data_IF_180155856981
#
_entry.id   IF_180155856981
#
_cell.length_a   1.000
_cell.length_b   1.000
_cell.length_c   1.000
_cell.angle_alpha   90.00
_cell.angle_beta   90.00
_cell.angle_gamma   90.00
#
_symmetry.space_group_name_H-M   'P 1'
#
loop_
_entity.id
_entity.type
_entity.pdbx_description
1 polymer ?
#
# COMPACT_ATOMS: atom_id res chain seq x y z
N UNK A 1 52.03 -32.96 64.36
CA UNK A 1 53.05 -32.58 64.23
C UNK A 1 52.85 -32.87 62.57
N UNK A 2 53.15 -31.83 61.64
CA UNK A 2 53.62 -30.47 61.89
C UNK A 2 53.25 -29.78 60.91
N UNK A 3 52.76 -28.63 60.75
CA UNK A 3 53.50 -27.03 59.64
C UNK A 3 52.07 -26.79 58.42
N UNK A 4 51.59 -25.98 59.07
CA UNK A 4 50.13 -25.32 57.89
C UNK A 4 51.63 -24.41 57.53
N UNK A 5 51.57 -23.98 55.88
CA UNK A 5 52.04 -23.07 55.59
C UNK A 5 51.00 -22.33 54.99
N UNK A 6 50.63 -20.88 55.66
CA UNK A 6 49.98 -19.79 54.64
C UNK A 6 50.76 -19.33 53.38
N UNK A 7 50.15 -19.08 52.23
CA UNK A 7 50.59 -18.82 51.06
C UNK A 7 49.75 -17.81 50.30
N UNK A 8 49.88 -16.44 51.29
CA UNK A 8 49.04 -15.31 50.40
C UNK A 8 50.02 -14.61 49.57
N UNK A 9 49.28 -14.65 48.74
CA UNK A 9 49.93 -13.90 47.03
C UNK A 9 48.43 -12.94 46.86
N UNK A 10 49.24 -11.71 47.76
CA UNK A 10 48.99 -10.43 46.99
C UNK A 10 48.83 -10.14 45.77
N UNK A 11 47.72 -10.24 44.59
CA UNK A 11 47.58 -9.72 43.32
C UNK A 11 47.37 -8.36 43.65
N UNK A 12 47.99 -7.59 42.96
CA UNK A 12 48.08 -6.48 42.76
C UNK A 12 47.42 -6.10 41.60
N UNK A 13 46.31 -5.16 41.71
CA UNK A 13 45.52 -4.66 40.25
C UNK A 13 46.03 -3.83 39.46
N UNK A 14 46.21 -4.36 37.94
CA UNK A 14 46.68 -3.77 37.12
C UNK A 14 45.84 -2.94 36.36
N UNK A 15 46.64 -1.87 36.83
CA UNK A 15 46.29 -0.61 36.15
C UNK A 15 45.67 -0.42 34.64
N UNK A 16 44.51 -0.09 34.71
CA UNK A 16 43.55 0.32 33.59
C UNK A 16 43.83 1.68 32.88
N UNK A 17 44.80 1.49 32.11
CA UNK A 17 45.71 2.52 31.34
C UNK A 17 43.73 3.44 30.62
N UNK A 18 43.24 4.25 31.38
CA UNK A 18 42.33 4.82 30.95
C UNK A 18 42.52 5.94 29.70
N UNK A 19 42.14 5.15 28.34
CA UNK A 19 42.50 6.24 27.36
C UNK A 19 41.98 7.06 27.55
N UNK A 20 42.65 8.64 27.76
CA UNK A 20 41.89 9.85 27.63
C UNK A 20 41.58 9.98 25.55
N UNK A 21 40.44 9.63 25.52
CA UNK A 21 40.36 10.51 24.37
C UNK A 21 40.05 11.67 23.87
N UNK A 22 40.53 12.98 23.37
CA UNK A 22 41.10 14.13 23.25
C UNK A 22 39.42 14.34 22.99
N UNK A 23 38.74 15.77 23.89
CA UNK A 23 37.60 16.15 23.84
C UNK A 23 37.24 16.78 22.11
N UNK A 24 38.03 17.17 21.26
CA UNK A 24 37.42 17.29 20.03
C UNK A 24 37.04 16.03 19.25
N UNK A 25 37.95 15.06 19.95
CA UNK A 25 37.63 13.61 18.91
C UNK A 25 35.84 12.85 19.07
N UNK A 26 36.03 13.16 20.87
CA UNK A 26 34.34 12.75 21.21
C UNK A 26 33.45 13.61 20.57
N UNK A 27 33.49 15.19 20.19
CA UNK A 27 32.43 16.08 19.55
C UNK A 27 32.42 15.19 17.80
N UNK A 28 33.31 14.87 17.04
CA UNK A 28 33.34 14.78 15.71
C UNK A 28 32.38 12.91 15.98
N UNK A 29 32.95 11.99 17.01
CA UNK A 29 32.08 10.69 17.36
C UNK A 29 30.10 10.98 17.72
N UNK A 30 30.11 12.13 18.40
CA UNK A 30 28.94 12.45 18.33
C UNK A 30 28.09 13.11 17.24
N UNK A 31 28.54 13.85 16.44
CA UNK A 31 28.33 14.04 15.47
C UNK A 31 27.78 12.78 14.12
N UNK A 32 28.49 12.07 13.82
CA UNK A 32 28.10 10.93 13.19
C UNK A 32 27.74 9.82 13.79
N UNK A 33 27.56 10.05 15.09
CA UNK A 33 26.04 8.58 15.74
C UNK A 33 24.78 9.81 15.24
N UNK A 34 24.84 11.02 15.74
CA UNK A 34 23.72 12.20 15.47
C UNK A 34 23.17 11.89 14.49
N UNK A 35 24.24 12.03 12.90
CA UNK A 35 23.76 12.33 11.74
C UNK A 35 23.26 9.97 11.38
N UNK A 36 23.88 9.14 12.05
CA UNK A 36 23.35 8.02 11.45
C UNK A 36 22.10 7.60 11.94
N UNK A 37 21.97 8.17 13.75
CA UNK A 37 20.40 8.37 14.50
C UNK A 37 19.21 9.13 13.11
N UNK A 38 19.71 9.95 12.38
CA UNK A 38 18.99 10.99 11.88
C UNK A 38 18.71 9.84 10.79
N UNK A 39 19.78 10.19 9.95
CA UNK A 39 19.46 8.61 8.48
C UNK A 39 18.19 7.75 8.65
N UNK A 40 18.68 6.54 10.09
CA UNK A 40 17.97 5.51 10.35
C UNK A 40 16.63 6.07 10.82
N UNK A 41 15.91 7.06 11.33
CA UNK A 41 14.77 7.83 11.69
C UNK A 41 14.08 8.54 10.37
N UNK A 42 14.58 9.03 9.41
CA UNK A 42 14.44 9.36 8.33
C UNK A 42 13.90 7.98 7.11
N UNK A 43 14.62 7.17 7.44
CA UNK A 43 14.55 5.36 6.62
C UNK A 43 13.22 5.14 7.09
N UNK A 44 13.47 4.98 8.67
CA UNK A 44 12.29 4.28 9.71
C UNK A 44 10.95 5.08 9.04
N UNK A 45 10.65 6.39 8.96
CA UNK A 45 9.50 7.09 8.81
C UNK A 45 8.70 7.06 7.77
N UNK A 46 9.19 6.13 6.62
CA UNK A 46 9.00 5.55 4.99
C UNK A 46 8.09 4.20 5.52
N UNK A 47 8.63 3.48 6.72
CA UNK A 47 8.57 2.28 6.88
C UNK A 47 7.61 1.92 7.96
N UNK A 48 6.81 1.42 7.77
CA UNK A 48 5.81 0.81 8.19
C UNK A 48 4.66 1.92 9.97
N UNK A 49 3.36 1.91 8.88
CA UNK A 49 2.33 1.12 9.55
C UNK A 49 1.81 -0.27 8.82
N UNK A 50 2.35 -1.59 9.55
CA UNK A 50 1.75 -2.93 9.65
C UNK A 50 0.55 -2.60 8.92
N UNK A 51 0.39 -2.84 7.99
CA UNK A 51 -1.35 -2.47 7.20
C UNK A 51 -2.12 -3.89 7.79
N UNK A 52 -2.54 -4.07 9.05
CA UNK A 52 -3.60 -5.11 9.15
C UNK A 52 -4.45 -5.42 7.72
N UNK A 53 -4.30 -6.47 6.93
CA UNK A 53 -5.26 -7.43 6.05
C UNK A 53 -5.18 -7.28 4.77
N UNK A 54 -4.20 -6.45 4.25
CA UNK A 54 -3.42 -6.74 3.04
C UNK A 54 -3.17 -7.66 2.39
N UNK A 55 -3.06 -9.10 2.26
CA UNK A 55 -2.47 -10.17 1.20
C UNK A 55 -1.62 -9.60 0.28
N UNK A 56 -0.29 -10.15 0.13
CA UNK A 56 0.67 -10.14 -0.55
C UNK A 56 0.33 -10.25 -1.85
N UNK A 57 -0.78 -10.43 -2.27
CA UNK A 57 -1.58 -11.24 -3.79
C UNK A 57 -1.93 -10.37 -4.36
N UNK A 58 -1.66 -8.39 -4.58
CA UNK A 58 -2.01 -7.76 -5.28
C UNK A 58 -3.27 -6.70 -5.11
N UNK A 59 -3.44 -5.65 -5.74
CA UNK A 59 -4.64 -4.85 -5.94
C UNK A 59 -5.88 -5.65 -5.93
N UNK A 60 -7.07 -5.54 -5.30
CA UNK A 60 -8.35 -6.16 -5.35
C UNK A 60 -9.35 -5.24 -5.86
N UNK A 61 -10.12 -5.13 -7.39
CA UNK A 61 -11.10 -4.44 -8.08
C UNK A 61 -12.12 -5.27 -7.97
N UNK A 62 -12.90 -4.60 -8.93
CA UNK A 62 -14.04 -5.92 -9.95
C UNK A 62 -14.52 -5.09 -11.56
N UNK A 63 -14.80 -5.70 -12.40
CA UNK A 63 -15.25 -5.50 -13.42
C UNK A 63 -16.94 -5.20 -13.62
N UNK A 64 -17.30 -4.47 -14.67
CA UNK A 64 -18.72 -3.97 -14.68
C UNK A 64 -18.60 -2.87 -13.34
N UNK A 65 -18.13 -1.87 -12.95
CA UNK A 65 -18.37 -1.15 -12.32
C UNK A 65 -19.31 0.04 -12.80
N UNK A 66 -19.03 -0.03 -14.44
CA UNK A 66 -20.01 1.44 -14.74
C UNK A 66 -20.85 0.56 -15.70
N UNK A 67 -22.51 0.72 -15.42
CA UNK A 67 -23.60 0.35 -16.30
C UNK A 67 -23.06 -1.21 -16.86
N UNK A 68 -22.57 -1.87 -15.84
CA UNK A 68 -22.76 -3.60 -16.44
C UNK A 68 -22.48 -4.19 -17.45
N UNK A 69 -21.89 -3.40 -18.34
CA UNK A 69 -21.31 -3.42 -19.48
C UNK A 69 -20.55 -4.41 -20.19
N UNK A 70 -20.30 -5.52 -21.18
CA UNK A 70 -19.43 -6.40 -21.63
C UNK A 70 -18.10 -5.35 -21.74
N UNK A 71 -17.03 -6.11 -21.02
CA UNK A 71 -15.48 -5.38 -21.34
C UNK A 71 -14.69 -6.82 -22.07
N UNK A 72 -13.87 -6.02 -22.48
CA UNK A 72 -12.36 -6.64 -23.70
C UNK A 72 -11.35 -7.19 -22.69
N UNK A 73 -11.39 -8.81 -23.15
CA UNK A 73 -9.97 -9.19 -22.27
C UNK A 73 -8.73 -9.45 -23.56
N UNK A 74 -7.85 -9.28 -23.10
CA UNK A 74 -6.23 -9.14 -24.03
C UNK A 74 -5.74 -10.74 -23.28
N UNK A 75 -4.68 -11.55 -24.39
CA UNK A 75 -3.62 -12.03 -24.39
C UNK A 75 -2.43 -11.59 -24.17
N UNK A 76 -2.60 -10.15 -24.66
CA UNK A 76 -1.15 -9.38 -24.08
C UNK A 76 -1.44 -7.92 -24.11
N UNK A 77 -0.78 -6.80 -23.55
CA UNK A 77 -1.10 -5.62 -23.28
C UNK A 77 -1.02 -4.25 -24.82
N UNK A 78 -1.66 -5.21 -25.76
CA UNK A 78 -2.12 -4.66 -26.89
C UNK A 78 -2.99 -4.97 -27.31
N UNK A 79 -4.40 -3.71 -27.96
CA UNK A 79 -5.02 -3.73 -28.66
C UNK A 79 -5.41 -4.84 -29.73
N UNK A 80 -4.38 -5.09 -30.22
CA UNK A 80 -3.92 -6.65 -31.36
C UNK A 80 -4.44 -7.72 -30.63
N UNK A 81 -4.28 -7.80 -29.46
CA UNK A 81 -3.91 -9.52 -28.51
C UNK A 81 -5.31 -9.62 -28.18
N UNK A 82 -6.64 -8.99 -28.70
CA UNK A 82 -8.15 -8.78 -28.12
C UNK A 82 -8.51 -10.75 -28.07
N UNK A 83 -9.08 -11.39 -27.30
CA UNK A 83 -9.05 -12.07 -26.94
C UNK A 83 -10.85 -12.90 -27.02
N UNK A 84 -11.46 -11.83 -26.53
CA UNK A 84 -13.47 -11.80 -26.38
C UNK A 84 -13.97 -10.78 -25.59
N UNK A 85 -14.52 -10.35 -25.62
CA UNK A 85 -15.88 -9.54 -24.67
C UNK A 85 -16.38 -10.40 -23.86
N UNK A 86 -16.55 -10.33 -22.19
CA UNK A 86 -16.65 -11.07 -21.31
C UNK A 86 -18.22 -10.04 -20.83
N UNK A 87 -19.43 -10.66 -20.53
CA UNK A 87 -20.54 -10.45 -20.00
C UNK A 87 -20.47 -10.65 -18.88
N UNK A 88 -21.49 -10.16 -18.18
CA UNK A 88 -21.32 -10.28 -17.00
C UNK A 88 -22.90 -11.35 -16.66
N UNK A 89 -22.13 -12.63 -16.29
CA UNK A 89 -23.45 -13.53 -16.15
C UNK A 89 -24.80 -13.10 -15.33
N UNK A 90 -25.84 -14.18 -15.52
CA UNK A 90 -27.11 -13.75 -14.96
C UNK A 90 -26.73 -13.81 -12.83
N UNK A 91 -26.12 -14.73 -12.50
CA UNK A 91 -25.63 -15.03 -11.11
C UNK A 91 -24.66 -13.72 -10.74
N UNK A 92 -24.48 -13.15 -11.60
CA UNK A 92 -23.25 -11.74 -11.18
C UNK A 92 -23.85 -10.74 -10.76
N UNK A 93 -24.98 -10.10 -10.00
CA UNK A 93 -25.35 -9.09 -9.78
C UNK A 93 -24.30 -7.88 -9.99
N UNK A 94 -23.00 -7.95 -9.86
CA UNK A 94 -22.31 -6.56 -9.48
C UNK A 94 -20.90 -6.99 -10.44
N UNK A 95 -20.88 -7.30 -10.96
CA UNK A 95 -19.43 -8.04 -11.55
C UNK A 95 -18.04 -8.67 -11.13
N UNK A 96 -17.58 -9.35 -11.58
CA UNK A 96 -16.34 -10.10 -11.44
C UNK A 96 -15.17 -9.22 -10.58
N UNK A 97 -14.63 -10.17 -9.64
CA UNK A 97 -13.85 -9.80 -8.49
C UNK A 97 -12.27 -10.38 -9.08
N UNK A 98 -11.73 -9.41 -8.95
CA UNK A 98 -10.16 -9.29 -9.66
C UNK A 98 -8.98 -9.08 -9.02
N UNK A 99 -8.07 -9.88 -8.97
CA UNK A 99 -7.04 -9.37 -8.64
C UNK A 99 -5.85 -8.61 -9.62
N UNK A 100 -5.13 -7.39 -9.34
CA UNK A 100 -4.16 -6.57 -9.96
C UNK A 100 -2.94 -7.28 -9.72
N UNK A 101 -2.25 -7.95 -10.79
CA UNK A 101 -1.02 -8.65 -10.65
C UNK A 101 0.21 -8.25 -11.08
N UNK A 102 0.30 -7.06 -12.05
CA UNK A 102 0.75 -6.23 -12.97
C UNK A 102 0.36 -5.49 -13.60
N UNK A 103 1.06 -4.26 -14.15
CA UNK A 103 0.43 -3.12 -15.62
C UNK A 103 1.64 -3.10 -16.07
N UNK A 104 1.12 -2.57 -17.44
CA UNK A 104 1.99 -2.10 -18.68
C UNK A 104 1.08 -1.44 -19.47
N UNK A 105 2.07 -0.21 -19.90
CA UNK A 105 1.53 0.80 -20.71
C UNK A 105 -0.18 1.12 -20.02
N UNK A 106 -1.32 1.10 -20.46
CA UNK A 106 -2.67 1.17 -20.85
C UNK A 106 -3.69 0.28 -20.34
N UNK A 107 -2.66 -1.22 -19.91
CA UNK A 107 -3.13 -2.45 -19.53
C UNK A 107 -2.88 -2.94 -18.00
N UNK A 108 -3.45 -4.01 -17.64
CA UNK A 108 -3.90 -4.26 -15.73
C UNK A 108 -3.91 -5.75 -16.52
N UNK A 109 -2.68 -6.50 -16.23
CA UNK A 109 -2.68 -7.94 -15.98
C UNK A 109 -3.26 -8.08 -14.71
N UNK A 110 -4.70 -9.13 -15.13
CA UNK A 110 -5.39 -9.85 -13.73
C UNK A 110 -5.68 -11.10 -13.54
N UNK A 111 -5.93 -11.19 -12.38
CA UNK A 111 -6.07 -12.83 -12.24
C UNK A 111 -7.97 -12.58 -12.02
N UNK A 112 -8.46 -13.35 -12.31
CA UNK A 112 -10.16 -12.97 -11.86
C UNK A 112 -10.41 -14.69 -10.77
N UNK A 113 -10.99 -13.72 -9.69
CA UNK A 113 -11.12 -14.55 -8.55
C UNK A 113 -12.45 -15.72 -8.82
N UNK A 114 -13.10 -15.73 -9.79
CA UNK A 114 -14.21 -16.50 -10.58
C UNK A 114 -13.47 -17.59 -11.25
N UNK A 115 -13.55 -18.86 -10.87
CA UNK A 115 -13.27 -20.45 -11.01
C UNK A 115 -13.22 -20.25 -12.73
N UNK A 116 -12.81 -20.53 -14.03
CA UNK A 116 -12.30 -21.11 -15.22
C UNK A 116 -12.62 -19.74 -15.81
N UNK A 117 -12.14 -18.37 -15.70
CA UNK A 117 -11.87 -17.12 -16.48
C UNK A 117 -10.41 -16.81 -16.77
N UNK A 118 -9.38 -17.50 -15.08
CA UNK A 118 -8.24 -17.59 -15.65
C UNK A 118 -7.55 -15.88 -15.73
N UNK A 119 -6.47 -15.73 -16.14
CA UNK A 119 -5.84 -14.55 -16.48
C UNK A 119 -5.30 -13.89 -17.55
N UNK A 120 -5.74 -12.59 -17.71
CA UNK A 120 -5.76 -11.87 -18.96
C UNK A 120 -5.28 -10.37 -18.69
N UNK A 121 -5.13 -10.32 -19.86
CA UNK A 121 -4.60 -8.07 -19.34
C UNK A 121 -6.17 -7.74 -20.04
N UNK A 122 -6.51 -6.35 -19.28
CA UNK A 122 -7.99 -6.18 -19.10
C UNK A 122 -7.31 -4.11 -19.19
N UNK A 123 -7.78 -3.50 -20.21
CA UNK A 123 -8.01 -2.03 -20.26
C UNK A 123 -7.99 -1.40 -18.70
N UNK A 124 -6.84 -0.31 -18.08
CA UNK A 124 -6.87 0.64 -17.04
C UNK A 124 -8.40 1.46 -17.60
N UNK A 125 -9.17 1.58 -16.52
CA UNK A 125 -11.00 1.59 -16.65
C UNK A 125 -11.70 1.31 -16.46
N UNK A 126 -11.49 -0.52 -16.81
CA UNK A 126 -12.31 -1.05 -16.89
C UNK A 126 -12.59 -2.00 -15.71
N UNK A 127 -11.77 -1.63 -14.87
CA UNK A 127 -11.77 -2.25 -13.35
C UNK A 127 -11.98 -1.53 -12.59
N UNK A 128 -12.86 -1.06 -11.95
CA UNK A 128 -13.02 -0.16 -10.69
C UNK A 128 -12.68 -0.63 -8.94
N UNK A 129 -12.72 -0.01 -8.27
CA UNK A 129 -12.91 -0.58 -6.52
C UNK A 129 -14.43 0.64 -5.67
N UNK A 130 -14.55 0.80 -4.81
CA UNK A 130 -15.60 1.33 -3.86
C UNK A 130 -14.31 2.25 -3.22
N UNK A 131 -14.73 3.16 -3.13
CA UNK A 131 -13.97 4.15 -1.92
C UNK A 131 -14.76 4.01 -0.87
N UNK A 132 -13.98 3.35 0.19
CA UNK A 132 -14.54 3.27 2.08
C UNK A 132 -13.58 4.30 2.19
N UNK A 133 -15.25 5.04 3.36
CA UNK A 133 -14.39 6.37 4.50
C UNK A 133 -14.19 5.10 5.45
N UNK A 134 -13.70 5.35 6.85
CA UNK A 134 -13.17 4.50 8.16
C UNK A 134 -14.93 4.81 8.43
N UNK A 135 -15.38 4.01 8.88
CA UNK A 135 -16.89 4.53 9.41
C UNK A 135 -16.91 4.32 11.09
N UNK A 136 -17.14 5.70 11.53
CA UNK A 136 -17.27 5.27 12.90
C UNK A 136 -18.68 5.13 12.94
N UNK A 137 -19.16 4.63 13.95
CA UNK A 137 -20.96 3.87 13.42
C UNK A 137 -21.59 4.92 14.17
N UNK A 138 -21.69 6.29 14.31
CA UNK A 138 -22.23 7.48 14.06
C UNK A 138 -22.06 8.71 12.55
N UNK A 139 -21.03 8.14 11.95
CA UNK A 139 -21.55 9.00 10.44
C UNK A 139 -21.77 8.31 9.26
N UNK A 140 -22.72 8.35 8.58
CA UNK A 140 -23.39 7.97 7.54
C UNK A 140 -22.22 8.54 6.25
N UNK A 141 -21.40 9.38 6.33
CA UNK A 141 -20.21 10.57 5.43
C UNK A 141 -19.50 10.41 5.96
N UNK A 142 -18.44 9.82 5.51
CA UNK A 142 -16.93 9.81 5.94
C UNK A 142 -15.65 10.00 4.58
N UNK A 143 -15.62 11.45 4.67
CA UNK A 143 -14.79 12.09 3.70
C UNK A 143 -13.22 11.10 3.79
N UNK A 144 -13.07 11.06 2.56
CA UNK A 144 -11.84 10.01 2.39
C UNK A 144 -10.65 10.89 1.53
N UNK A 145 -9.64 11.17 1.95
CA UNK A 145 -8.67 11.95 1.56
C UNK A 145 -7.93 11.63 0.32
N UNK A 146 -7.86 12.28 -0.85
CA UNK A 146 -7.54 12.15 -2.23
C UNK A 146 -6.04 12.39 -2.00
N UNK A 147 -4.46 11.93 -2.61
CA UNK A 147 -3.35 12.72 -2.39
C UNK A 147 -2.93 12.97 -3.79
N UNK A 148 -1.87 13.98 -4.02
CA UNK A 148 -0.92 14.23 -4.84
C UNK A 148 -0.05 13.00 -5.53
N UNK A 149 0.25 12.65 -4.93
CA UNK A 149 1.69 10.97 -4.71
C UNK A 149 0.64 9.81 -3.89
N UNK A 150 0.95 8.60 -4.00
CA UNK A 150 1.15 7.22 -3.48
C UNK A 150 2.22 7.53 -1.86
N UNK A 151 1.62 8.37 -1.07
CA UNK A 151 2.16 8.64 -0.11
C UNK A 151 1.34 9.59 1.50
N UNK A 152 1.36 8.98 2.30
CA UNK A 152 0.40 9.71 3.03
C UNK A 152 1.21 11.48 3.67
N UNK A 153 2.65 11.73 3.39
CA UNK A 153 2.88 12.75 3.57
C UNK A 153 2.84 13.84 2.13
N UNK A 154 1.73 12.94 0.98
CA UNK A 154 1.90 13.98 0.06
C UNK A 154 0.45 14.78 0.12
N UNK A 155 0.74 16.37 -0.38
CA UNK A 155 -0.44 17.34 -0.44
C UNK A 155 -2.17 16.25 -0.88
N UNK A 156 -2.88 16.72 -0.27
CA UNK A 156 -4.10 16.31 -0.92
C UNK A 156 -4.60 17.18 -1.62
N UNK A 157 -5.23 16.46 -2.59
CA UNK A 157 -5.86 17.28 -3.93
C UNK A 157 -6.99 17.78 -3.64
N UNK A 158 -7.98 16.45 -2.97
CA UNK A 158 -9.38 16.86 -2.61
C UNK A 158 -9.81 15.97 -1.44
N UNK A 159 -11.13 16.12 -0.87
CA UNK A 159 -11.40 14.82 0.34
C UNK A 159 -12.72 14.57 -0.60
N UNK A 160 -13.35 13.48 -0.77
CA UNK A 160 -14.16 12.68 -1.58
C UNK A 160 -15.56 12.11 -0.43
N UNK A 161 -16.79 12.56 -0.80
CA UNK A 161 -17.45 11.36 0.21
C UNK A 161 -17.67 10.31 -0.25
N UNK A 162 -17.69 9.35 0.73
CA UNK A 162 -17.76 7.75 0.76
C UNK A 162 -19.14 6.99 0.55
N UNK A 163 -19.70 5.91 0.10
CA UNK A 163 -19.00 5.47 -0.78
C UNK A 163 -19.28 5.63 -2.24
N UNK A 164 -18.39 6.09 -3.05
CA UNK A 164 -18.05 6.08 -4.44
C UNK A 164 -17.05 4.76 -5.51
N UNK A 165 -18.22 4.65 -6.15
CA UNK A 165 -17.36 3.33 -7.46
C UNK A 165 -16.75 4.41 -8.27
N UNK A 166 -15.76 4.04 -8.35
CA UNK A 166 -14.21 4.86 -9.09
C UNK A 166 -13.32 3.66 -10.29
N UNK A 167 -13.05 4.29 -11.32
CA UNK A 167 -11.99 3.43 -11.91
C UNK A 167 -10.48 3.70 -11.61
N UNK A 168 -10.16 2.23 -11.74
CA UNK A 168 -8.59 2.11 -10.89
C UNK A 168 -8.31 2.72 -12.46
N UNK A 169 -7.25 3.34 -12.57
CA UNK A 169 -6.14 4.39 -13.64
C UNK A 169 -4.90 4.01 -13.75
N UNK A 170 -4.53 3.84 -12.24
CA UNK A 170 -2.48 3.09 -12.08
C UNK A 170 -3.21 2.51 -10.53
N UNK A 171 -1.65 1.90 -10.24
CA UNK A 171 -1.48 1.26 -8.99
C UNK A 171 0.32 1.88 -9.05
N UNK A 172 0.68 1.85 -7.75
CA UNK A 172 2.50 1.88 -7.28
C UNK A 172 2.14 1.55 -5.71
N UNK A 173 2.58 0.36 -5.68
CA UNK A 173 2.77 -0.74 -4.17
C UNK A 173 1.41 -0.65 -4.41
N UNK A 174 0.47 -0.54 -3.14
CA UNK A 174 -0.46 -0.77 -2.56
C UNK A 174 -1.71 0.75 -2.63
N UNK A 175 -1.21 1.44 -3.23
CA UNK A 175 -1.74 2.55 -4.08
C UNK A 175 -2.44 2.78 -5.09
N UNK A 176 -3.67 2.75 -5.08
CA UNK A 176 -4.17 3.17 -6.42
C UNK A 176 -4.74 4.28 -7.05
N UNK A 177 -4.11 5.18 -8.21
CA UNK A 177 -4.63 6.23 -8.58
C UNK A 177 -6.07 6.27 -9.18
N UNK A 178 -7.00 6.79 -9.35
CA UNK A 178 -8.43 6.78 -9.60
C UNK A 178 -8.76 8.05 -9.63
N UNK A 179 -9.87 8.20 -10.58
CA UNK A 179 -10.44 9.64 -10.78
C UNK A 179 -12.08 9.30 -10.37
N UNK A 180 -12.54 10.26 -9.42
CA UNK A 180 -13.63 10.45 -8.49
C UNK A 180 -14.87 12.11 -8.67
N UNK A 181 -15.31 11.98 -8.67
CA UNK A 181 -16.33 13.59 -7.96
C UNK A 181 -16.60 13.73 -6.93
N UNK A 182 -16.09 15.10 -7.12
CA UNK A 182 -15.87 15.78 -5.52
C UNK A 182 -17.44 16.52 -5.43
N UNK A 183 -17.90 16.93 -4.45
CA UNK A 183 -19.15 17.52 -3.87
C UNK A 183 -19.79 18.22 -4.65
N UNK A 184 -18.85 19.38 -5.60
CA UNK A 184 -19.61 20.65 -6.28
C UNK A 184 -19.66 19.63 -7.50
N UNK A 185 -19.00 18.12 -7.85
CA UNK A 185 -19.74 17.94 -9.01
C UNK A 185 -18.28 17.38 -10.38
N UNK A 186 -17.20 18.55 -9.48
CA UNK A 186 -15.98 18.24 -10.32
C UNK A 186 -15.33 16.93 -10.43
N UNK A 187 -14.23 16.33 -11.48
CA UNK A 187 -13.81 15.27 -11.30
C UNK A 187 -12.69 15.58 -10.78
N UNK A 188 -12.30 14.69 -10.24
CA UNK A 188 -10.28 14.87 -9.78
C UNK A 188 -9.58 13.47 -9.87
N UNK A 189 -7.97 13.58 -10.19
CA UNK A 189 -7.84 12.32 -10.38
C UNK A 189 -6.51 12.80 -8.85
N UNK A 190 -6.22 11.56 -8.82
CA UNK A 190 -5.41 11.58 -7.35
C UNK A 190 -4.95 9.76 -6.82
N UNK A 191 -4.60 9.96 -5.72
CA UNK A 191 -4.12 8.62 -4.91
C UNK A 191 -4.60 8.02 -3.84
N UNK A 192 -5.49 7.18 -4.12
CA UNK A 192 -6.04 6.38 -3.07
C UNK A 192 -5.84 5.74 -2.01
N UNK A 193 -5.63 5.98 -0.69
CA UNK A 193 -5.25 4.84 0.07
C UNK A 193 -5.19 3.76 0.69
N UNK A 194 -4.03 2.53 0.33
CA UNK A 194 -4.47 1.54 0.79
C UNK A 194 -5.92 0.64 2.10
N UNK A 195 -6.08 1.64 2.36
CA UNK A 195 -7.22 1.45 3.75
C UNK A 195 -8.80 2.21 3.26
N UNK A 196 -8.43 2.76 2.31
CA UNK A 196 -10.15 3.06 2.06
C UNK A 196 -10.11 2.23 0.37
N UNK A 197 -9.57 1.47 -0.28
CA UNK A 197 -9.74 1.09 -1.32
C UNK A 197 -10.86 -0.56 -0.84
N UNK A 198 -11.73 -0.87 -1.41
CA UNK A 198 -12.62 -1.74 -1.29
C UNK A 198 -12.92 -2.39 -2.79
N UNK A 199 -12.26 -3.58 -2.86
CA UNK A 199 -12.55 -4.28 -4.26
C UNK A 199 -13.61 -5.02 -4.34
N UNK A 200 -14.17 -5.13 -3.66
CA UNK A 200 -15.87 -6.10 -3.01
C UNK A 200 -16.49 -5.29 -3.73
N UNK A 201 -17.75 -5.42 -5.23
CA UNK A 201 -18.86 -4.69 -5.48
C UNK A 201 -20.03 -5.32 -4.48
N UNK A 202 -20.04 -5.85 -3.67
CA UNK A 202 -21.00 -6.27 -2.74
C UNK A 202 -21.02 -5.79 -1.43
N UNK A 203 -20.46 -4.79 -1.06
CA UNK A 203 -20.43 -3.78 -0.29
C UNK A 203 -19.79 -3.93 0.97
N UNK A 204 -19.25 -5.46 1.72
CA UNK A 204 -18.74 -5.57 2.52
C UNK A 204 -17.11 -6.01 2.55
N UNK A 205 -16.58 -4.65 2.41
CA UNK A 205 -15.22 -4.22 3.13
C UNK A 205 -14.96 -4.67 4.45
N UNK A 206 -14.29 -5.48 4.94
CA UNK A 206 -13.81 -5.63 6.56
C UNK A 206 -12.77 -4.17 6.86
#
# INVERSE_FOLDING_TARGET
MDHVRDGNQHLQPKYMNHLKIPHSERFDIMKKYLLLLMTIFLVSSCIQRKQLGYTRDGIQGYTHFKNKEPFAIYSDCHDTCFVKMVDLQAEQEAGYMVTIISQKKDFFFVRFDYPNIGQFWIKKGDIGLNIRGLVSDDEKNTSVPIYKKPCFKSPIVANINSPQHVPILNTKRNWVYIEAIVEDGNEIEGWLAPFNQCGNPYTTCP
#
